data_IF_434518039078
#
_entry.id   IF_434518039078
#
_cell.length_a   1.000
_cell.length_b   1.000
_cell.length_c   1.000
_cell.angle_alpha   90.00
_cell.angle_beta   90.00
_cell.angle_gamma   90.00
#
_symmetry.space_group_name_H-M   'P 1'
#
loop_
_entity.id
_entity.type
_entity.pdbx_description
1 polymer ?
#
# COMPACT_ATOMS: atom_id res chain seq x y z
N UNK A 1 3.13 -15.12 5.41
CA UNK A 1 2.97 -15.30 3.72
C UNK A 1 3.60 -14.75 2.81
N UNK A 2 3.25 -13.34 2.87
CA UNK A 2 4.37 -12.38 1.99
C UNK A 2 5.64 -12.02 2.84
N UNK A 3 5.15 -12.01 4.45
CA UNK A 3 6.74 -11.55 5.04
C UNK A 3 7.91 -12.55 4.96
N UNK A 4 7.17 -14.17 4.57
CA UNK A 4 7.99 -15.01 4.31
C UNK A 4 7.96 -14.88 2.49
N UNK A 5 7.84 -14.22 2.13
CA UNK A 5 8.22 -14.37 0.50
C UNK A 5 8.12 -12.61 0.05
N UNK A 6 9.02 -11.84 0.34
CA UNK A 6 9.13 -10.54 -0.10
C UNK A 6 9.01 -10.01 -1.57
N UNK A 7 9.85 -11.02 -2.13
CA UNK A 7 9.51 -10.75 -3.76
C UNK A 7 8.14 -10.85 -4.25
N UNK A 8 7.02 -11.56 -3.48
CA UNK A 8 5.80 -11.52 -4.08
C UNK A 8 4.71 -10.40 -4.56
N UNK A 9 4.76 -9.62 -3.56
CA UNK A 9 4.50 -7.90 -4.12
C UNK A 9 4.86 -7.63 -5.76
N UNK A 10 6.11 -7.58 -5.78
CA UNK A 10 6.36 -7.03 -7.43
C UNK A 10 5.88 -8.09 -8.02
N UNK A 11 5.99 -9.17 -8.04
CA UNK A 11 5.70 -10.44 -9.03
C UNK A 11 3.81 -10.31 -9.07
N UNK A 12 3.07 -9.59 -8.40
CA UNK A 12 1.86 -8.88 -8.49
C UNK A 12 1.65 -8.30 -9.02
N UNK A 13 2.26 -7.04 -8.91
CA UNK A 13 2.10 -5.78 -9.65
C UNK A 13 2.77 -6.01 -11.17
N UNK A 14 3.82 -6.72 -11.35
CA UNK A 14 3.93 -7.18 -12.70
C UNK A 14 2.89 -8.20 -13.69
N UNK A 15 1.95 -8.32 -12.93
CA UNK A 15 1.16 -9.59 -13.77
C UNK A 15 -0.02 -8.35 -14.28
N UNK A 16 0.27 -8.40 -15.10
CA UNK A 16 -1.00 -7.91 -16.02
C UNK A 16 -1.84 -8.62 -16.83
N UNK A 17 -2.30 -9.90 -16.44
CA UNK A 17 -3.26 -11.25 -17.05
C UNK A 17 -3.84 -11.58 -15.77
N UNK A 18 -5.34 -11.36 -15.80
CA UNK A 18 -6.37 -12.14 -14.59
C UNK A 18 -6.07 -13.90 -14.76
N UNK A 19 -5.95 -14.29 -13.99
CA UNK A 19 -5.66 -15.97 -13.98
C UNK A 19 -6.80 -16.14 -13.21
N UNK A 20 -7.72 -17.46 -13.91
CA UNK A 20 -8.52 -17.93 -12.55
C UNK A 20 -8.59 -18.40 -11.12
N UNK A 21 -7.02 -18.03 -10.66
CA UNK A 21 -7.02 -18.24 -9.20
C UNK A 21 -7.01 -17.10 -8.64
N UNK A 22 -6.79 -16.09 -9.71
CA UNK A 22 -6.71 -14.58 -9.07
C UNK A 22 -8.01 -13.94 -8.87
N UNK A 23 -9.16 -14.59 -10.09
CA UNK A 23 -9.95 -14.34 -10.50
C UNK A 23 -11.13 -15.07 -8.93
N UNK A 24 -11.03 -16.00 -8.54
CA UNK A 24 -11.18 -16.63 -7.11
C UNK A 24 -11.17 -16.01 -6.15
N UNK A 25 -9.72 -15.48 -6.06
CA UNK A 25 -9.44 -14.56 -5.19
C UNK A 25 -10.62 -13.07 -4.79
N UNK A 26 -10.32 -12.83 -5.97
CA UNK A 26 -11.04 -11.25 -6.57
C UNK A 26 -12.46 -11.68 -6.12
N UNK A 27 -13.35 -12.61 -6.35
CA UNK A 27 -14.20 -13.31 -6.44
C UNK A 27 -14.65 -12.98 -4.63
N UNK A 28 -13.93 -14.15 -3.94
CA UNK A 28 -13.92 -14.35 -2.47
C UNK A 28 -14.36 -13.05 -2.01
N UNK A 29 -13.11 -12.00 -2.61
CA UNK A 29 -13.30 -10.31 -1.58
C UNK A 29 -14.87 -10.03 -2.07
N UNK A 30 -15.22 -9.94 -2.67
CA UNK A 30 -16.53 -9.60 -3.54
C UNK A 30 -17.63 -10.27 -2.77
N UNK A 31 -17.92 -11.42 -2.82
CA UNK A 31 -18.90 -12.27 -1.58
C UNK A 31 -18.62 -11.94 -0.49
N UNK A 32 -17.47 -11.79 0.36
CA UNK A 32 -17.28 -11.23 1.96
C UNK A 32 -17.90 -9.44 2.07
N UNK A 33 -17.55 -8.07 1.13
CA UNK A 33 -17.93 -7.31 0.68
C UNK A 33 -19.73 -7.15 0.63
N UNK A 34 -19.95 -8.46 -0.28
CA UNK A 34 -21.33 -8.30 -0.16
C UNK A 34 -22.13 -9.08 0.87
N UNK A 35 -22.08 -9.57 1.78
CA UNK A 35 -22.36 -10.33 2.83
C UNK A 35 -22.58 -9.64 3.93
N UNK A 36 -21.49 -8.81 4.13
CA UNK A 36 -21.13 -7.96 4.83
C UNK A 36 -22.34 -6.26 4.57
N UNK A 37 -23.41 -6.71 3.34
CA UNK A 37 -24.40 -5.88 2.97
C UNK A 37 -24.13 -4.69 2.20
N UNK A 38 -22.70 -4.76 1.64
CA UNK A 38 -22.32 -3.51 0.69
C UNK A 38 -23.24 -3.63 -0.82
N UNK A 39 -23.83 -2.67 -1.67
CA UNK A 39 -24.00 -2.68 -2.60
C UNK A 39 -23.27 -3.09 -3.90
N UNK A 40 -23.48 -3.92 -4.66
CA UNK A 40 -22.87 -4.42 -5.84
C UNK A 40 -21.89 -2.95 -6.70
N UNK A 41 -22.62 -1.76 -6.57
CA UNK A 41 -21.62 -0.37 -6.59
C UNK A 41 -20.45 -0.12 -6.35
N UNK A 42 -20.40 -0.28 -4.32
CA UNK A 42 -19.90 0.36 -3.16
C UNK A 42 -18.99 -0.80 -3.59
N UNK A 43 -19.47 -1.95 -3.82
CA UNK A 43 -18.36 -3.24 -3.48
C UNK A 43 -17.35 -2.93 -4.66
N UNK A 44 -17.28 -2.55 -6.04
CA UNK A 44 -16.71 -1.83 -7.32
C UNK A 44 -15.68 -0.65 -6.69
N UNK A 45 -16.54 0.11 -6.22
CA UNK A 45 -15.95 1.33 -5.60
C UNK A 45 -14.86 0.86 -4.51
N UNK A 46 -15.09 -0.20 -3.66
CA UNK A 46 -14.20 -0.72 -2.68
C UNK A 46 -12.78 -1.79 -3.39
N UNK A 47 -13.22 -2.49 -3.98
CA UNK A 47 -12.40 -2.89 -4.58
C UNK A 47 -11.31 -1.47 -5.44
N UNK A 48 -11.48 -1.08 -6.13
CA UNK A 48 -10.63 0.39 -6.89
C UNK A 48 -9.88 0.87 -5.77
N UNK A 49 -10.54 1.50 -4.79
CA UNK A 49 -9.76 2.07 -3.56
C UNK A 49 -9.14 1.05 -2.73
N UNK A 50 -8.90 -0.25 -2.43
CA UNK A 50 -8.69 -0.70 -1.74
C UNK A 50 -7.36 -1.12 -2.38
N UNK A 51 -7.22 -1.20 -3.73
CA UNK A 51 -6.05 -1.54 -5.01
C UNK A 51 -5.25 -2.00 -4.65
N UNK A 52 -3.75 -2.79 -4.51
CA UNK A 52 -2.80 -3.70 -3.96
C UNK A 52 -3.24 -4.04 -2.82
N UNK A 53 -3.93 -3.59 -2.07
CA UNK A 53 -3.96 -4.20 -0.53
C UNK A 53 -5.38 -4.91 -0.20
N UNK A 54 -6.04 -5.00 -1.04
CA UNK A 54 -7.06 -6.59 -1.57
C UNK A 54 -6.03 -8.37 -1.33
N UNK A 55 -4.91 -7.55 -1.91
CA UNK A 55 -3.71 -8.66 -2.02
C UNK A 55 -2.77 -8.74 -0.70
N UNK A 56 -3.05 -7.80 0.64
CA UNK A 56 -2.36 -8.17 1.56
C UNK A 56 -0.59 -7.14 1.52
N UNK A 57 -1.06 -6.50 0.58
CA UNK A 57 0.50 -5.23 0.50
C UNK A 57 -0.24 -4.37 -0.24
N UNK A 58 0.84 -2.76 0.40
CA UNK A 58 0.97 -1.87 -0.58
C UNK A 58 1.74 -1.77 -1.46
N UNK A 59 1.03 -0.62 -2.96
CA UNK A 59 1.87 -0.50 -3.78
C UNK A 59 2.45 1.03 -2.60
N UNK A 60 4.21 0.73 -2.92
CA UNK A 60 5.06 1.78 -2.50
C UNK A 60 4.63 3.05 -3.33
N UNK A 61 5.32 3.66 -2.82
CA UNK A 61 5.75 5.49 -3.46
C UNK A 61 7.06 5.36 -4.34
N UNK A 62 7.06 5.98 -5.48
CA UNK A 62 8.01 6.16 -6.12
C UNK A 62 9.44 6.75 -5.53
N UNK A 63 9.08 7.08 -4.18
CA UNK A 63 10.42 7.55 -3.26
C UNK A 63 11.32 6.77 -2.27
N UNK A 64 10.58 5.52 -2.58
CA UNK A 64 11.14 4.03 -1.92
C UNK A 64 12.38 3.55 -3.20
N UNK A 65 13.29 3.99 -2.63
CA UNK A 65 14.24 3.28 -3.47
C UNK A 65 13.97 1.19 -3.40
N UNK A 66 14.30 0.72 -4.74
CA UNK A 66 13.73 -0.32 -4.13
C UNK A 66 15.31 -1.36 -4.15
N UNK A 67 16.45 -0.36 -4.06
CA UNK A 67 17.69 -0.84 -4.30
C UNK A 67 18.42 -0.63 -3.14
N UNK A 68 17.56 -0.29 -1.91
CA UNK A 68 18.72 -0.13 -0.74
C UNK A 68 19.54 1.32 -0.99
N UNK A 69 19.46 1.81 -2.19
CA UNK A 69 20.34 2.91 -2.59
C UNK A 69 19.24 4.50 -1.40
N UNK A 70 19.19 4.53 -0.58
CA UNK A 70 19.79 5.23 0.67
C UNK A 70 21.29 5.91 0.24
N UNK A 71 21.41 6.16 -1.02
CA UNK A 71 22.58 6.97 -1.65
C UNK A 71 22.30 8.21 -0.79
N UNK A 72 22.92 8.60 0.37
CA UNK A 72 22.84 9.87 1.11
C UNK A 72 23.06 10.75 -0.22
N UNK A 73 21.98 11.66 -0.50
CA UNK A 73 22.23 12.99 -1.37
C UNK A 73 23.48 13.62 -0.85
N UNK A 74 24.21 13.82 -1.93
CA UNK A 74 25.10 14.74 -1.47
C UNK A 74 24.64 16.20 -0.50
N UNK A 75 25.41 16.64 0.03
CA UNK A 75 25.05 17.68 0.75
C UNK A 75 24.29 19.32 -0.06
N UNK A 76 24.85 18.77 -1.13
CA UNK A 76 23.68 20.07 -2.64
C UNK A 76 22.99 19.36 -2.38
N UNK A 77 22.64 18.55 -3.13
CA UNK A 77 21.67 17.65 -3.76
C UNK A 77 20.33 17.67 -3.02
N UNK A 78 20.93 17.27 -1.15
CA UNK A 78 20.19 17.56 0.03
C UNK A 78 19.42 18.57 0.03
N UNK A 79 20.92 20.03 -0.56
CA UNK A 79 19.93 21.03 -0.01
C UNK A 79 19.19 21.88 -0.89
N UNK A 80 18.89 21.36 -2.19
CA UNK A 80 18.25 22.05 -3.61
C UNK A 80 17.10 20.96 -2.96
N UNK A 81 16.93 19.66 -2.88
CA UNK A 81 15.83 19.02 -2.68
C UNK A 81 15.01 19.66 -1.03
N UNK A 82 15.54 20.27 -0.17
CA UNK A 82 14.82 20.79 0.65
C UNK A 82 13.78 22.58 0.41
N UNK A 83 14.97 22.99 -0.67
CA UNK A 83 14.47 23.79 -1.44
C UNK A 83 13.00 23.48 -2.30
N UNK A 84 13.24 23.14 -3.25
CA UNK A 84 12.20 22.26 -4.13
C UNK A 84 11.14 21.62 -3.56
N UNK A 85 11.16 20.43 -2.41
CA UNK A 85 10.50 19.98 -1.67
C UNK A 85 10.31 19.87 -0.37
N UNK A 86 9.84 21.41 0.09
CA UNK A 86 9.78 21.48 1.66
C UNK A 86 9.55 20.79 2.30
N UNK A 87 7.79 20.32 2.27
CA UNK A 87 7.13 19.85 2.44
C UNK A 87 7.55 18.02 2.87
N UNK A 88 7.79 17.60 1.80
CA UNK A 88 8.39 16.13 2.06
C UNK A 88 9.84 16.22 2.63
N UNK A 89 10.25 17.12 2.96
CA UNK A 89 11.74 16.89 3.18
C UNK A 89 11.52 17.30 5.06
N UNK A 90 10.66 18.18 5.14
CA UNK A 90 9.83 18.08 6.62
C UNK A 90 9.25 16.63 6.99
N UNK A 91 8.52 16.32 6.20
CA UNK A 91 7.92 14.69 6.77
C UNK A 91 8.77 14.11 6.70
N UNK A 92 9.76 13.91 5.76
CA UNK A 92 10.68 12.90 6.16
C UNK A 92 12.04 12.84 7.34
N UNK A 93 12.14 13.85 7.64
CA UNK A 93 12.69 14.51 9.00
C UNK A 93 12.06 13.94 10.55
N UNK A 94 10.51 13.85 10.16
CA UNK A 94 9.73 13.91 11.29
C UNK A 94 9.35 12.21 11.52
N UNK A 95 9.41 11.97 10.47
CA UNK A 95 8.56 10.32 10.51
C UNK A 95 10.27 9.41 11.14
N UNK A 96 9.72 8.96 11.90
CA UNK A 96 10.89 7.90 12.81
C UNK A 96 10.35 6.35 12.24
N UNK A 97 10.73 5.80 11.33
CA UNK A 97 10.41 4.03 10.92
C UNK A 97 11.40 3.40 11.96
N UNK A 98 10.91 3.31 12.74
CA UNK A 98 11.82 2.28 14.08
C UNK A 98 10.90 0.65 14.05
N UNK A 99 10.76 -0.03 13.16
CA UNK A 99 10.55 -1.37 12.62
C UNK A 99 10.88 -2.17 13.07
N UNK A 100 11.43 -3.36 14.02
CA UNK A 100 12.16 -4.27 14.07
C UNK A 100 11.46 -5.61 14.10
N UNK A 101 10.16 -5.25 13.47
CA UNK A 101 9.35 -6.50 13.09
C UNK A 101 9.49 -6.71 11.44
N UNK A 102 10.42 -6.23 10.65
CA UNK A 102 10.23 -6.86 9.21
C UNK A 102 9.26 -6.30 8.27
N UNK A 103 10.00 -5.27 6.87
CA UNK A 103 9.01 -4.51 6.38
C UNK A 103 8.39 -5.49 4.56
N UNK A 104 7.60 -5.12 4.06
CA UNK A 104 7.92 -6.11 2.75
C UNK A 104 8.35 -4.31 1.44
N UNK A 105 9.06 -3.09 2.34
CA UNK A 105 9.48 -2.42 1.47
C UNK A 105 9.70 -1.25 2.55
N UNK A 106 9.98 0.18 2.52
CA UNK A 106 10.23 1.45 3.10
C UNK A 106 8.87 1.69 3.89
N UNK A 107 7.81 1.75 3.18
CA UNK A 107 6.53 1.85 3.98
C UNK A 107 5.37 0.98 4.10
N UNK A 108 5.85 -0.34 3.34
CA UNK A 108 5.11 -1.16 3.50
C UNK A 108 5.47 -1.97 4.47
N UNK A 109 5.23 -1.01 5.99
CA UNK A 109 4.77 -2.20 7.28
C UNK A 109 3.77 -2.24 7.71
N UNK A 110 3.77 -3.24 8.45
CA UNK A 110 2.18 -3.41 9.36
C UNK A 110 1.11 -2.44 9.78
N UNK A 111 1.79 -1.59 10.27
CA UNK A 111 1.05 -0.48 10.99
C UNK A 111 0.55 0.39 10.18
N UNK A 112 1.38 1.06 8.82
CA UNK A 112 0.56 1.47 7.68
C UNK A 112 -0.27 1.28 6.97
N UNK A 113 -0.36 -0.55 6.99
CA UNK A 113 -1.27 -1.35 6.11
C UNK A 113 -2.67 -1.10 7.16
N UNK A 114 -2.60 -1.20 8.30
CA UNK A 114 -3.92 -1.65 9.23
C UNK A 114 -4.23 0.37 9.15
N UNK A 115 -3.70 0.81 9.31
CA UNK A 115 -3.93 2.40 9.04
C UNK A 115 -4.70 2.98 8.29
N UNK A 116 -4.05 2.27 6.86
CA UNK A 116 -4.71 2.55 5.19
C UNK A 116 -6.59 1.72 5.27
N UNK A 117 -6.43 0.59 5.42
CA UNK A 117 -7.37 -0.27 5.75
C UNK A 117 -8.25 0.07 6.55
N UNK A 118 -8.24 0.72 8.25
CA UNK A 118 -9.23 1.31 8.65
C UNK A 118 -10.14 2.47 8.31
N UNK A 119 -9.09 3.47 7.68
CA UNK A 119 -9.73 4.27 7.12
C UNK A 119 -10.81 4.13 6.03
N UNK A 120 -9.73 3.37 4.93
CA UNK A 120 -10.87 2.57 3.75
C UNK A 120 -12.32 1.61 4.96
N UNK A 121 -11.88 0.97 5.33
CA UNK A 121 -13.18 0.50 5.98
C UNK A 121 -14.44 1.13 6.67
N UNK A 122 -13.81 2.02 7.44
CA UNK A 122 -14.55 2.86 7.87
C UNK A 122 -15.16 4.12 6.90
N UNK A 123 -14.15 4.59 6.06
CA UNK A 123 -14.93 4.97 4.66
C UNK A 123 -16.11 4.50 3.75
N UNK A 124 -16.05 3.13 3.85
CA UNK A 124 -17.03 2.02 2.89
C UNK A 124 -18.23 2.20 4.02
N UNK A 125 -17.96 1.65 5.59
CA UNK A 125 -19.32 1.64 6.19
C UNK A 125 -20.25 3.02 6.29
N UNK A 126 -19.22 4.48 6.37
CA UNK A 126 -20.25 5.59 6.25
C UNK A 126 -20.94 5.61 5.07
N UNK A 127 -20.61 4.94 3.50
CA UNK A 127 -21.09 5.05 2.44
C UNK A 127 -22.54 4.03 2.23
N UNK A 128 -22.12 3.05 3.18
CA UNK A 128 -23.47 1.93 3.13
C UNK A 128 -24.83 2.62 3.29
N UNK A 129 -24.49 3.71 4.78
CA UNK A 129 -25.74 3.74 4.96
C UNK A 129 -25.51 3.89 6.89
#
# INVERSE_FOLDING_TARGET
MLLDHPWAPRALESRGTMTPAFAGWVDTNVAVMRSGGLSWDLIHHAMHTLGSRQFGFSQELILDDPQGTDGELDPTAAAEFGRLMPNVQAMLQDVVHDDEAGTLGWCDDRTEFEFALDILLEGLERRAG
#
